data_IF_804128636368
#
_entry.id   IF_804128636368
#
_cell.length_a   1.000
_cell.length_b   1.000
_cell.length_c   1.000
_cell.angle_alpha   90.00
_cell.angle_beta   90.00
_cell.angle_gamma   90.00
#
_symmetry.space_group_name_H-M   'P 1'
#
loop_
_entity.id
_entity.type
_entity.pdbx_description
1 polymer ?
#
# COMPACT_ATOMS: atom_id res chain seq x y z
N UNK A 1 3.45 -29.36 -59.59
CA UNK A 1 4.44 -29.67 -58.27
C UNK A 1 4.19 -28.28 -57.90
N UNK A 2 4.92 -27.38 -58.50
CA UNK A 2 4.99 -26.08 -57.73
C UNK A 2 3.66 -25.18 -57.32
N UNK A 3 2.16 -25.36 -58.10
CA UNK A 3 1.16 -24.72 -57.45
C UNK A 3 1.26 -25.57 -56.00
N UNK A 4 1.23 -26.49 -55.79
CA UNK A 4 0.75 -27.20 -54.61
C UNK A 4 1.96 -26.88 -53.36
N UNK A 5 2.75 -26.33 -53.85
CA UNK A 5 4.00 -25.80 -53.04
C UNK A 5 3.36 -24.34 -52.10
N UNK A 6 3.23 -23.36 -53.38
CA UNK A 6 2.77 -22.06 -53.32
C UNK A 6 1.62 -22.37 -52.13
N UNK A 7 0.48 -23.28 -52.09
CA UNK A 7 -0.68 -23.53 -51.07
C UNK A 7 -0.25 -23.77 -49.86
N UNK A 8 1.00 -24.63 -49.94
CA UNK A 8 1.20 -25.18 -48.36
C UNK A 8 2.08 -24.16 -47.72
N UNK A 9 2.83 -22.99 -48.33
CA UNK A 9 3.55 -22.07 -47.60
C UNK A 9 1.90 -21.11 -46.93
N UNK A 10 1.18 -20.85 -48.00
CA UNK A 10 0.69 -19.86 -47.78
C UNK A 10 -0.78 -20.21 -46.23
N UNK A 11 -0.55 -21.63 -46.12
CA UNK A 11 -1.34 -22.89 -45.54
C UNK A 11 -0.28 -22.27 -44.00
N UNK A 12 1.15 -22.04 -43.97
CA UNK A 12 1.54 -22.52 -43.36
C UNK A 12 1.80 -20.94 -42.04
N UNK A 13 1.78 -19.80 -43.45
CA UNK A 13 1.47 -18.70 -42.85
C UNK A 13 0.25 -18.27 -41.96
N UNK A 14 -0.79 -18.92 -42.40
CA UNK A 14 -1.97 -18.29 -41.38
C UNK A 14 -2.37 -19.21 -40.23
N UNK A 15 -1.68 -20.24 -40.22
CA UNK A 15 -0.83 -20.88 -38.21
C UNK A 15 -0.24 -20.13 -37.72
N UNK A 16 0.21 -18.95 -38.32
CA UNK A 16 0.75 -18.35 -36.86
C UNK A 16 -0.65 -17.73 -36.02
N UNK A 17 -0.63 -18.77 -35.46
CA UNK A 17 -1.84 -18.17 -33.78
C UNK A 17 -0.77 -17.17 -33.01
N UNK A 18 -1.24 -15.85 -33.49
CA UNK A 18 -0.80 -14.94 -31.67
C UNK A 18 -1.43 -15.43 -31.18
N UNK A 19 -0.60 -16.14 -30.20
CA UNK A 19 -0.90 -16.33 -28.80
C UNK A 19 -0.49 -14.70 -28.47
N UNK A 20 -1.18 -14.02 -28.69
CA UNK A 20 -1.23 -12.86 -27.32
C UNK A 20 -1.45 -13.59 -26.02
N UNK A 21 -0.26 -14.32 -25.50
CA UNK A 21 -0.01 -14.48 -24.07
C UNK A 21 -0.39 -13.16 -23.46
N UNK A 22 -2.26 -12.97 -23.18
CA UNK A 22 -2.43 -11.92 -22.35
C UNK A 22 -2.11 -11.79 -21.14
N UNK A 23 -0.28 -11.17 -20.96
CA UNK A 23 0.16 -11.54 -19.58
C UNK A 23 -1.23 -10.49 -19.20
N UNK A 24 -1.57 -11.46 -17.98
CA UNK A 24 -2.91 -10.45 -17.03
C UNK A 24 -1.32 -10.11 -15.74
N UNK A 25 -1.36 -8.75 -16.09
CA UNK A 25 -0.63 -7.78 -15.01
C UNK A 25 -1.39 -7.98 -13.72
N UNK A 26 -1.05 -9.08 -12.64
CA UNK A 26 -1.10 -9.69 -11.57
C UNK A 26 -1.08 -8.11 -10.75
N UNK A 27 -1.97 -7.58 -10.30
CA UNK A 27 -1.51 -6.14 -9.68
C UNK A 27 -1.24 -6.45 -8.18
N UNK A 28 -0.68 -6.34 -7.48
CA UNK A 28 0.03 -6.13 -6.34
C UNK A 28 -1.44 -5.71 -5.32
N UNK A 29 -2.03 -6.79 -3.96
CA UNK A 29 -3.13 -5.83 -3.06
C UNK A 29 -2.63 -5.05 -2.02
N UNK A 30 -2.88 -4.28 -1.39
CA UNK A 30 -2.49 -3.61 0.13
C UNK A 30 -3.85 -3.51 0.62
N UNK A 31 -4.10 -4.26 2.12
CA UNK A 31 -4.92 -3.83 3.24
C UNK A 31 -3.93 -3.41 4.15
N UNK A 32 -4.43 -2.26 4.77
CA UNK A 32 -4.23 -2.16 6.15
C UNK A 32 -5.15 -2.54 7.74
N UNK A 33 -4.20 -1.76 8.64
CA UNK A 33 -4.64 -2.94 9.90
C UNK A 33 -4.50 -1.86 10.94
N UNK A 34 -4.86 -1.09 11.93
CA UNK A 34 -4.76 0.00 12.44
C UNK A 34 -3.99 -0.90 14.26
N UNK A 35 -5.09 -2.45 14.01
CA UNK A 35 -3.90 -3.37 15.34
C UNK A 35 -4.96 -2.63 16.47
N UNK A 36 -6.06 -1.86 16.55
CA UNK A 36 -7.17 -1.68 17.30
C UNK A 36 -8.59 -1.73 16.90
N UNK A 37 -9.46 -1.51 17.82
CA UNK A 37 -11.12 -2.14 18.26
C UNK A 37 -11.42 -0.86 16.80
N UNK A 38 -12.16 -1.51 15.95
CA UNK A 38 -12.90 -0.12 15.07
C UNK A 38 -14.07 0.01 15.75
N UNK A 39 -14.69 1.19 15.37
CA UNK A 39 -16.09 1.83 15.75
C UNK A 39 -16.85 1.28 14.70
N UNK A 40 -18.30 1.47 14.81
CA UNK A 40 -19.55 1.64 13.83
C UNK A 40 -19.56 2.07 12.89
N UNK A 41 -18.38 2.94 12.53
CA UNK A 41 -18.54 4.34 11.54
C UNK A 41 -16.95 3.32 10.40
N UNK A 42 -16.17 2.61 10.99
CA UNK A 42 -15.27 2.25 10.46
C UNK A 42 -13.87 2.96 11.26
N UNK A 43 -13.70 3.66 12.00
CA UNK A 43 -12.36 4.46 12.91
C UNK A 43 -11.92 3.84 13.84
N UNK A 44 -10.90 3.60 13.86
CA UNK A 44 -9.85 2.55 14.82
C UNK A 44 -9.93 4.14 15.84
N UNK A 45 -10.09 3.71 17.25
CA UNK A 45 -9.88 4.50 18.20
C UNK A 45 -8.32 4.17 19.19
N UNK A 46 -7.88 5.50 18.89
CA UNK A 46 -6.14 5.61 19.76
C UNK A 46 -6.32 6.95 20.28
N UNK A 47 -6.38 5.92 22.06
CA UNK A 47 -5.82 7.04 23.36
C UNK A 47 -4.41 7.50 23.26
N UNK A 48 -4.21 8.57 23.20
CA UNK A 48 -3.39 9.58 24.03
C UNK A 48 -2.62 9.32 24.82
N UNK A 49 -1.18 8.98 25.38
CA UNK A 49 -1.00 9.21 26.75
C UNK A 49 -0.70 10.47 27.32
N UNK A 50 -1.48 10.80 27.75
CA UNK A 50 -1.51 11.77 28.92
C UNK A 50 -0.20 12.02 29.68
N UNK A 51 0.42 11.28 30.00
CA UNK A 51 1.71 11.56 30.35
C UNK A 51 3.38 11.47 29.39
N UNK A 52 2.78 11.50 28.29
CA UNK A 52 4.06 11.30 27.00
C UNK A 52 3.33 12.59 25.98
N UNK A 53 4.29 13.45 25.72
CA UNK A 53 4.43 14.31 24.58
C UNK A 53 4.22 13.68 23.45
N UNK A 54 4.11 12.27 23.43
CA UNK A 54 4.22 11.28 21.85
C UNK A 54 3.55 10.20 22.42
N UNK A 55 2.32 9.29 21.79
CA UNK A 55 2.05 8.05 21.74
C UNK A 55 2.38 7.21 21.06
N UNK A 56 3.09 6.63 20.71
CA UNK A 56 3.60 5.68 19.55
C UNK A 56 3.04 4.47 19.42
N UNK A 57 2.12 3.92 18.12
CA UNK A 57 1.74 3.01 17.93
C UNK A 57 2.12 2.49 16.31
N UNK A 58 1.76 1.02 16.47
CA UNK A 58 2.23 0.57 15.61
C UNK A 58 0.91 -0.47 14.33
N UNK A 59 1.35 -0.03 13.42
CA UNK A 59 -0.38 -0.18 12.06
C UNK A 59 0.77 -1.37 11.40
N UNK A 60 0.11 -2.31 11.01
CA UNK A 60 0.35 -3.37 10.01
C UNK A 60 -0.54 -3.20 8.92
N UNK A 61 -0.07 -3.69 7.67
CA UNK A 61 -0.47 -4.15 6.42
C UNK A 61 -0.11 -5.49 5.89
N UNK A 62 -0.93 -6.09 4.96
CA UNK A 62 -0.63 -7.27 4.30
C UNK A 62 -0.75 -7.05 3.00
N UNK A 63 0.14 -7.06 2.20
CA UNK A 63 0.31 -6.89 0.58
C UNK A 63 0.13 -8.49 -0.02
N UNK A 64 -0.55 -8.64 -0.75
CA UNK A 64 -0.77 -9.93 -1.37
C UNK A 64 -0.32 -9.59 -3.05
N UNK A 65 -0.34 -10.58 -3.82
CA UNK A 65 0.72 -11.28 -5.03
C UNK A 65 2.26 -10.66 -5.21
N UNK A 66 2.69 -10.58 -4.26
CA UNK A 66 4.24 -10.04 -4.08
C UNK A 66 5.06 -11.19 -5.27
N UNK A 67 4.51 -12.62 -5.37
CA UNK A 67 5.11 -13.13 -5.50
C UNK A 67 5.66 -13.12 -7.36
N UNK A 68 5.45 -12.36 -8.04
CA UNK A 68 5.65 -11.78 -9.60
C UNK A 68 6.95 -10.43 -9.65
N UNK A 69 7.07 -10.20 -7.85
CA UNK A 69 8.03 -8.88 -8.05
C UNK A 69 9.52 -9.24 -7.81
N UNK A 70 10.39 -9.06 -8.48
CA UNK A 70 11.83 -9.39 -8.64
C UNK A 70 12.66 -7.78 -7.70
N UNK A 71 12.06 -6.94 -7.19
CA UNK A 71 12.69 -5.85 -6.47
C UNK A 71 11.46 -5.95 -5.47
N UNK A 72 12.19 -6.00 -4.16
CA UNK A 72 11.79 -5.50 -2.75
C UNK A 72 10.91 -4.14 -2.85
N UNK A 73 9.36 -4.45 -2.65
CA UNK A 73 8.14 -3.52 -2.91
C UNK A 73 8.19 -2.71 -1.40
N UNK A 74 8.15 -1.38 -1.68
CA UNK A 74 7.94 -0.50 -0.54
C UNK A 74 6.51 0.39 -0.76
N UNK A 75 6.16 0.78 0.30
CA UNK A 75 4.62 0.93 0.84
C UNK A 75 5.31 2.53 1.33
N UNK A 76 5.16 3.77 0.05
CA UNK A 76 5.24 5.19 1.31
C UNK A 76 3.85 5.34 1.41
N UNK A 77 3.75 6.43 3.34
CA UNK A 77 2.94 6.57 3.81
C UNK A 77 3.09 8.02 4.21
N UNK A 78 1.30 8.34 4.02
CA UNK A 78 1.30 9.74 4.07
C UNK A 78 0.33 10.03 5.09
N UNK A 79 0.28 10.93 5.72
CA UNK A 79 -0.51 11.40 6.93
C UNK A 79 -1.36 12.80 7.01
N UNK A 80 -2.52 13.41 7.22
CA UNK A 80 -2.98 14.81 7.25
C UNK A 80 -2.74 15.46 8.32
N UNK A 81 -2.11 14.62 9.78
CA UNK A 81 -1.20 15.46 10.65
C UNK A 81 0.26 15.72 10.67
N UNK A 82 0.23 16.91 10.90
CA UNK A 82 1.82 17.23 11.58
C UNK A 82 1.87 17.99 13.04
N UNK A 83 2.76 18.07 13.44
CA UNK A 83 3.79 18.87 14.21
C UNK A 83 4.87 19.72 14.46
N UNK A 84 5.09 20.76 15.08
CA UNK A 84 6.21 21.37 14.89
C UNK A 84 6.93 20.81 16.16
N UNK A 85 8.60 20.60 15.86
CA UNK A 85 9.64 20.47 16.88
C UNK A 85 10.45 21.59 16.08
N UNK A 86 10.57 22.27 16.93
CA UNK A 86 12.28 23.19 16.76
C UNK A 86 12.36 23.80 15.28
N UNK A 87 11.37 24.18 14.85
CA UNK A 87 11.09 25.24 13.91
C UNK A 87 10.77 23.87 12.40
N UNK A 88 10.81 22.86 12.52
CA UNK A 88 10.47 21.88 11.35
C UNK A 88 8.88 21.11 11.61
N UNK A 89 8.55 21.21 10.56
CA UNK A 89 7.12 20.47 10.37
C UNK A 89 7.60 18.65 10.55
N UNK A 90 6.89 18.32 11.19
CA UNK A 90 7.12 16.85 11.37
C UNK A 90 5.72 15.70 10.61
N UNK A 91 5.83 14.50 9.89
CA UNK A 91 4.44 14.11 10.02
C UNK A 91 4.49 13.28 11.50
N UNK A 92 3.18 12.81 11.53
CA UNK A 92 2.91 11.99 12.56
C UNK A 92 3.45 10.43 12.49
N UNK A 93 3.58 10.19 11.06
CA UNK A 93 4.08 8.39 10.36
C UNK A 93 5.14 8.41 9.70
N UNK A 94 5.89 7.60 9.94
CA UNK A 94 7.49 7.57 9.20
C UNK A 94 7.12 7.18 7.81
N UNK A 95 7.94 8.13 6.75
CA UNK A 95 7.63 8.36 5.43
C UNK A 95 7.55 6.85 4.47
N UNK A 96 8.37 5.60 5.01
CA UNK A 96 8.43 4.85 4.16
C UNK A 96 8.88 3.20 4.92
N UNK A 97 7.71 2.23 4.32
CA UNK A 97 8.28 0.80 4.79
C UNK A 97 8.38 0.18 3.46
N UNK A 98 9.45 -1.18 3.72
CA UNK A 98 9.50 -2.36 3.14
C UNK A 98 8.93 -3.68 3.35
N UNK A 99 8.03 -3.86 2.29
CA UNK A 99 7.43 -5.23 2.00
C UNK A 99 7.94 -6.56 2.79
N UNK A 100 8.07 -7.45 3.31
CA UNK A 100 9.08 -8.70 3.61
C UNK A 100 8.00 -9.84 4.02
N UNK A 101 7.97 -10.95 3.60
CA UNK A 101 6.83 -11.67 3.45
C UNK A 101 5.54 -11.49 3.34
N UNK A 102 5.22 -10.49 2.55
CA UNK A 102 3.65 -10.53 2.30
C UNK A 102 3.47 -9.13 3.01
N UNK A 103 4.19 -9.03 4.27
CA UNK A 103 4.28 -8.17 5.20
C UNK A 103 4.59 -6.82 5.04
N UNK A 104 3.95 -5.06 6.01
CA UNK A 104 4.16 -4.14 6.05
C UNK A 104 4.10 -3.81 7.37
N UNK A 105 4.97 -2.99 7.69
CA UNK A 105 4.79 -2.27 9.29
C UNK A 105 5.16 -1.09 9.20
N UNK A 106 3.99 0.06 10.39
CA UNK A 106 4.76 1.25 10.08
C UNK A 106 4.42 1.89 11.78
N UNK A 107 4.87 2.59 11.66
CA UNK A 107 4.36 3.69 13.20
C UNK A 107 3.75 4.86 13.00
N UNK A 108 2.89 5.46 13.63
CA UNK A 108 2.67 6.59 13.92
C UNK A 108 2.55 6.98 15.43
N UNK A 109 2.67 8.52 15.56
CA UNK A 109 3.34 8.94 16.92
C UNK A 109 2.56 10.36 16.88
N UNK A 110 1.40 10.31 16.85
CA UNK A 110 0.54 11.67 17.63
C UNK A 110 0.86 12.07 18.77
N UNK A 111 0.92 13.64 18.57
CA UNK A 111 0.63 14.41 20.13
C UNK A 111 -0.54 14.65 21.14
N UNK A 112 0.03 14.71 22.07
CA UNK A 112 -1.38 15.04 22.95
C UNK A 112 -2.31 15.75 22.57
N UNK A 113 -1.81 17.10 21.55
CA UNK A 113 -2.56 18.16 21.44
C UNK A 113 -3.44 17.54 20.39
N UNK A 114 -3.35 16.80 19.61
CA UNK A 114 -4.25 16.47 18.38
C UNK A 114 -5.14 15.59 19.03
N UNK A 115 -5.71 15.35 20.17
CA UNK A 115 -6.60 14.63 21.28
C UNK A 115 -8.32 15.62 20.47
N UNK A 116 -9.11 14.65 19.98
CA UNK A 116 -10.24 14.97 19.39
C UNK A 116 -10.05 15.22 17.49
N UNK A 117 -8.72 15.36 17.55
CA UNK A 117 -8.59 15.54 15.71
C UNK A 117 -8.90 13.59 15.09
N UNK A 118 -8.88 13.82 13.93
CA UNK A 118 -8.77 12.47 12.80
C UNK A 118 -8.19 12.47 12.14
N UNK A 119 -7.12 11.03 12.47
CA UNK A 119 -5.70 11.29 12.00
C UNK A 119 -6.19 9.82 10.56
N UNK A 120 -5.76 10.45 9.12
CA UNK A 120 -5.88 10.09 7.87
C UNK A 120 -4.67 9.49 7.54
N UNK A 121 -4.31 8.44 7.85
CA UNK A 121 -3.29 7.61 6.91
C UNK A 121 -3.79 7.01 5.75
N UNK A 122 -2.76 6.98 4.55
CA UNK A 122 -2.93 6.58 3.55
C UNK A 122 -1.67 5.62 3.14
N UNK A 123 -1.07 4.35 2.76
CA UNK A 123 -0.23 3.73 2.57
C UNK A 123 -0.31 3.50 1.08
N UNK A 124 1.26 3.47 0.14
CA UNK A 124 0.62 3.81 -1.43
C UNK A 124 1.60 2.95 -1.92
N UNK A 125 1.94 1.60 -2.80
CA UNK A 125 2.36 0.91 -3.30
C UNK A 125 2.94 1.84 -4.70
N UNK A 126 3.82 2.58 -4.81
CA UNK A 126 3.60 3.71 -5.98
C UNK A 126 3.71 3.86 -6.99
N UNK A 127 4.51 2.14 -7.22
CA UNK A 127 5.36 1.43 -8.59
C UNK A 127 4.13 1.30 -9.43
N UNK A 128 2.99 0.77 -8.99
CA UNK A 128 1.79 0.18 -8.65
C UNK A 128 0.11 0.91 -8.48
N UNK A 129 0.52 2.12 -8.55
CA UNK A 129 -0.44 3.05 -8.13
C UNK A 129 -1.94 2.08 -7.15
N UNK A 130 -1.09 1.52 -6.19
CA UNK A 130 -2.61 0.45 -5.20
C UNK A 130 -2.05 1.54 -3.86
N UNK A 131 -3.12 2.00 -3.16
CA UNK A 131 -3.33 2.69 -2.33
C UNK A 131 -4.53 2.58 -1.21
N UNK A 132 -4.11 2.08 0.13
CA UNK A 132 -5.48 1.97 1.25
C UNK A 132 -4.90 3.26 2.18
N UNK A 133 -6.19 3.88 2.73
CA UNK A 133 -6.60 4.33 4.22
C UNK A 133 -7.06 3.76 4.89
N UNK A 134 -6.63 4.17 6.13
CA UNK A 134 -7.14 4.19 7.22
C UNK A 134 -7.29 5.29 8.12
N UNK A 135 -8.32 5.00 9.03
CA UNK A 135 -8.83 6.68 9.71
C UNK A 135 -8.84 6.15 11.28
N UNK A 136 -8.20 7.22 11.98
CA UNK A 136 -7.79 6.69 13.83
C UNK A 136 -8.85 7.89 14.67
N UNK A 137 -9.89 8.05 15.18
CA UNK A 137 -10.05 9.08 16.26
C UNK A 137 -9.14 8.85 17.44
N UNK A 138 -8.47 10.20 17.59
CA UNK A 138 -7.60 10.27 18.35
C UNK A 138 -8.26 11.21 19.94
N UNK A 139 -8.06 10.24 21.02
CA UNK A 139 -8.80 10.45 22.58
C UNK A 139 -7.98 10.60 23.60
#
# INVERSE_FOLDING_TARGET
>A
MEKYIRLFIVGLLLLSCDVTDDIIAIEPTLELDGRLPMDGNGYYRLELNDSSNQTIHTISGTVGNTLYWDEPMKVEWESNLYWNFDDNIVSVTNCCSYVTDGEVMNVIAPVQTMVGDTLILTGTIREHLVSKTIRFVLD
#
